data_IF_557180245539
#
_entry.id   IF_557180245539
#
_cell.length_a   1.000
_cell.length_b   1.000
_cell.length_c   1.000
_cell.angle_alpha   90.00
_cell.angle_beta   90.00
_cell.angle_gamma   90.00
#
_symmetry.space_group_name_H-M   'P 1'
#
loop_
_entity.id
_entity.type
_entity.pdbx_description
1 polymer ?
#
# COMPACT_ATOMS: atom_id res chain seq x y z
N UNK A 1 -21.63 2.13 -9.96
CA UNK A 1 -20.03 2.09 -10.99
C UNK A 1 -19.59 0.72 -10.87
N UNK A 2 -19.76 -0.33 -10.60
CA UNK A 2 -19.16 -1.50 -10.18
C UNK A 2 -17.60 -1.55 -10.80
N UNK A 3 -17.97 -0.61 -12.07
CA UNK A 3 -16.10 -1.19 -12.84
C UNK A 3 -15.05 -0.26 -11.65
N UNK A 4 -15.45 0.99 -11.42
CA UNK A 4 -14.16 1.12 -10.41
C UNK A 4 -13.73 0.62 -8.95
N UNK A 5 -14.96 -0.26 -8.49
CA UNK A 5 -14.70 -1.12 -7.38
C UNK A 5 -14.11 -2.09 -7.71
N UNK A 6 -14.40 -2.95 -9.32
CA UNK A 6 -13.66 -3.97 -9.41
C UNK A 6 -12.46 -3.67 -9.68
N UNK A 7 -11.88 -2.43 -10.69
CA UNK A 7 -10.53 -1.97 -11.27
C UNK A 7 -9.89 -2.29 -10.37
N UNK A 8 -9.90 -1.70 -8.60
CA UNK A 8 -9.44 -1.54 -7.34
C UNK A 8 -9.06 -2.59 -7.33
N UNK A 9 -10.14 -3.41 -7.02
CA UNK A 9 -10.13 -5.28 -6.60
C UNK A 9 -9.10 -5.76 -7.57
N UNK A 10 -8.93 -5.45 -8.52
CA UNK A 10 -8.28 -6.43 -9.70
C UNK A 10 -6.58 -5.60 -9.37
N UNK A 11 -6.55 -4.08 -9.24
CA UNK A 11 -5.37 -3.67 -9.19
C UNK A 11 -4.31 -4.11 -8.18
N UNK A 12 -5.47 -4.44 -6.97
CA UNK A 12 -4.91 -4.46 -5.92
C UNK A 12 -4.25 -6.08 -5.01
N UNK A 13 -5.26 -6.71 -6.13
CA UNK A 13 -4.82 -8.70 -6.21
C UNK A 13 -3.90 -8.73 -6.68
N UNK A 14 -3.44 -7.87 -8.33
CA UNK A 14 -2.25 -8.38 -9.36
C UNK A 14 -1.05 -7.94 -8.35
N UNK A 15 -1.23 -6.32 -7.44
CA UNK A 15 -0.09 -6.00 -6.65
C UNK A 15 0.15 -6.87 -5.74
N UNK A 16 -0.73 -7.56 -4.97
CA UNK A 16 -0.76 -8.22 -3.94
C UNK A 16 0.21 -9.62 -4.07
N UNK A 17 -0.31 -10.26 -5.69
CA UNK A 17 0.17 -11.37 -6.41
C UNK A 17 1.64 -11.08 -6.70
N UNK A 18 2.13 -10.19 -7.15
CA UNK A 18 3.44 -9.95 -7.33
C UNK A 18 4.16 -9.85 -6.10
N UNK A 19 3.90 -8.64 -5.47
CA UNK A 19 5.04 -8.34 -4.62
C UNK A 19 4.88 -9.14 -3.11
N UNK A 20 4.35 -9.93 -2.77
CA UNK A 20 4.69 -10.76 -1.73
C UNK A 20 5.60 -11.78 -2.18
N UNK A 21 5.74 -12.51 -3.23
CA UNK A 21 6.67 -13.46 -3.41
C UNK A 21 7.89 -13.06 -3.45
N UNK A 22 7.90 -11.64 -4.09
CA UNK A 22 9.23 -10.80 -3.79
C UNK A 22 9.27 -10.45 -2.41
N UNK A 23 8.50 -9.53 -1.58
CA UNK A 23 8.44 -9.56 0.04
C UNK A 23 8.91 -10.74 0.70
N UNK A 24 8.85 -11.77 0.61
CA UNK A 24 9.59 -13.42 1.34
C UNK A 24 10.04 -13.86 0.90
N UNK A 25 10.82 -13.12 -0.35
CA UNK A 25 11.70 -13.90 -1.43
C UNK A 25 13.47 -12.77 -0.81
N UNK A 26 12.86 -11.95 -0.13
CA UNK A 26 14.39 -10.90 0.12
C UNK A 26 15.48 -11.16 1.10
N UNK A 27 15.07 -12.68 1.49
CA UNK A 27 15.68 -13.40 2.58
C UNK A 27 15.66 -13.20 4.12
N UNK A 28 15.24 -11.94 4.56
CA UNK A 28 15.24 -10.92 5.88
C UNK A 28 14.44 -10.41 5.89
N UNK A 29 12.92 -10.40 5.57
CA UNK A 29 11.95 -9.78 4.96
C UNK A 29 11.59 -8.48 6.71
N UNK A 30 12.10 -9.27 8.20
CA UNK A 30 11.93 -8.37 8.97
C UNK A 30 12.87 -7.26 9.42
N UNK A 31 11.78 -5.63 9.53
CA UNK A 31 12.53 -5.15 10.05
C UNK A 31 13.33 -4.93 11.43
N UNK A 32 14.44 -4.36 11.09
CA UNK A 32 15.61 -4.39 12.90
C UNK A 32 16.32 -5.84 12.68
N UNK A 33 16.40 -6.64 12.10
CA UNK A 33 16.54 -8.47 11.93
C UNK A 33 18.00 -8.29 11.14
N UNK A 34 18.68 -7.21 10.62
CA UNK A 34 19.57 -6.93 9.91
C UNK A 34 19.94 -5.52 10.03
N UNK A 35 21.47 -5.69 11.40
CA UNK A 35 22.31 -4.52 11.81
C UNK A 35 22.50 -3.45 10.08
N UNK A 36 22.67 -4.15 9.21
CA UNK A 36 23.55 -3.44 7.34
C UNK A 36 21.99 -2.28 7.24
N UNK A 37 20.49 -2.91 7.88
CA UNK A 37 19.55 -1.57 7.22
C UNK A 37 19.67 -0.64 7.41
N UNK A 38 19.76 0.17 6.31
CA UNK A 38 19.67 1.55 6.82
C UNK A 38 18.28 2.14 7.78
N UNK A 39 18.20 2.91 7.88
CA UNK A 39 16.70 3.78 8.95
C UNK A 39 15.78 3.75 7.68
N UNK A 40 15.70 3.67 6.54
CA UNK A 40 14.73 3.62 5.41
C UNK A 40 14.20 2.07 5.28
N UNK A 41 15.63 1.21 5.20
CA UNK A 41 15.03 0.05 4.89
C UNK A 41 14.40 -0.56 5.49
N UNK A 42 14.49 -0.23 7.41
CA UNK A 42 13.44 -0.62 8.06
C UNK A 42 12.14 -0.27 8.42
N UNK A 43 11.66 0.58 7.71
CA UNK A 43 10.89 1.41 7.86
C UNK A 43 9.91 0.92 6.89
N UNK A 44 10.32 0.57 5.58
CA UNK A 44 9.97 0.09 4.31
C UNK A 44 9.52 -1.25 4.78
N UNK A 45 10.38 -2.33 5.37
CA UNK A 45 10.21 -3.58 5.93
C UNK A 45 9.03 -3.47 6.56
N UNK A 46 8.75 -2.61 7.53
CA UNK A 46 7.67 -2.45 8.42
C UNK A 46 6.59 -2.05 8.07
N UNK A 47 6.58 -1.31 7.36
CA UNK A 47 5.58 -0.49 6.34
C UNK A 47 4.69 -1.51 5.04
N UNK A 48 5.74 -2.46 4.56
CA UNK A 48 4.58 -2.95 3.45
C UNK A 48 4.02 -4.22 4.06
N UNK A 49 3.88 -4.61 4.83
CA UNK A 49 3.01 -5.60 5.41
C UNK A 49 1.70 -4.92 5.50
N UNK A 50 1.91 -3.60 6.15
CA UNK A 50 0.55 -2.93 6.46
C UNK A 50 0.17 -2.66 5.01
N UNK A 51 0.36 -2.12 3.99
CA UNK A 51 0.05 -1.87 2.95
C UNK A 51 -0.32 -3.57 2.23
N UNK A 52 -0.12 -4.40 2.60
CA UNK A 52 -0.53 -5.43 1.78
C UNK A 52 -1.98 -6.24 2.64
N UNK A 53 -1.65 -5.70 3.83
CA UNK A 53 -3.05 -5.74 4.89
C UNK A 53 -3.83 -4.95 4.14
N UNK A 54 -3.47 -3.56 4.05
CA UNK A 54 -4.68 -2.30 3.47
C UNK A 54 -5.19 -2.75 1.73
N UNK A 55 -4.15 -3.27 1.38
CA UNK A 55 -4.77 -3.87 -0.02
C UNK A 55 -5.61 -5.03 -0.16
N UNK A 56 -5.85 -5.62 0.86
CA UNK A 56 -6.84 -6.80 0.73
C UNK A 56 -8.02 -6.49 1.38
N UNK A 57 -7.68 -5.60 2.48
CA UNK A 57 -9.25 -4.70 3.44
C UNK A 57 -9.83 -3.93 2.62
N UNK A 58 -9.37 -3.27 1.73
CA UNK A 58 -9.97 -2.39 0.88
C UNK A 58 -11.42 -2.80 -0.19
N UNK A 59 -11.04 -4.32 0.00
CA UNK A 59 -12.27 -4.79 -0.60
C UNK A 59 -13.65 -4.83 0.33
N UNK A 60 -13.36 -5.09 1.65
CA UNK A 60 -14.38 -4.69 2.51
C UNK A 60 -14.68 -3.02 3.17
N UNK A 61 -13.50 -2.57 3.45
CA UNK A 61 -13.48 -1.25 3.95
C UNK A 61 -12.51 -0.02 2.95
N UNK A 62 -13.39 0.37 1.72
CA UNK A 62 -12.79 0.97 1.08
C UNK A 62 -12.05 2.60 0.87
N UNK A 63 -12.74 3.28 2.42
CA UNK A 63 -12.19 4.07 2.49
C UNK A 63 -10.90 4.03 3.28
N UNK A 64 -10.82 3.30 4.77
CA UNK A 64 -9.94 2.78 5.43
C UNK A 64 -8.71 2.24 4.79
N UNK A 65 -9.06 1.56 3.77
CA UNK A 65 -7.85 0.98 3.70
C UNK A 65 -7.18 1.68 2.34
N UNK A 66 -7.90 2.84 1.38
CA UNK A 66 -7.44 3.92 0.81
C UNK A 66 -6.37 4.97 1.58
N UNK A 67 -7.21 5.65 2.77
CA UNK A 67 -6.22 6.22 3.50
C UNK A 67 -5.28 5.45 3.84
N UNK A 68 -5.22 4.34 4.49
CA UNK A 68 -4.31 3.78 4.88
C UNK A 68 -2.88 3.38 4.11
N UNK A 69 -3.33 3.31 2.79
CA UNK A 69 -2.20 3.13 1.81
C UNK A 69 -1.86 4.16 1.05
N UNK A 70 -2.54 4.97 0.77
CA UNK A 70 -1.77 7.15 1.14
C UNK A 70 -1.02 7.02 2.00
N UNK A 71 -1.19 6.83 3.15
CA UNK A 71 -0.94 7.35 4.20
C UNK A 71 0.76 6.90 4.50
N UNK A 72 0.41 5.63 4.45
CA UNK A 72 1.60 4.61 4.72
C UNK A 72 2.24 4.88 3.68
N UNK A 73 1.95 4.72 2.20
CA UNK A 73 3.09 5.36 1.05
C UNK A 73 3.80 6.77 1.52
N UNK A 74 2.99 7.62 1.79
CA UNK A 74 3.37 9.15 1.86
C UNK A 74 4.65 9.22 2.99
N UNK A 75 4.29 8.09 4.22
CA UNK A 75 5.72 8.06 4.88
C UNK A 75 6.81 7.18 4.73
N UNK A 76 6.67 6.26 3.69
CA UNK A 76 8.10 5.90 2.92
C UNK A 76 8.27 6.98 2.41
N UNK A 77 7.94 7.79 1.01
CA UNK A 77 8.60 8.42 0.27
C UNK A 77 9.47 9.46 1.46
N UNK A 78 8.98 10.18 2.62
CA UNK A 78 9.09 11.35 3.20
C UNK A 78 10.39 10.33 3.63
N UNK A 79 10.30 9.77 4.60
CA UNK A 79 11.42 9.03 5.27
C UNK A 79 12.73 8.83 4.03
N UNK A 80 12.38 8.18 2.95
CA UNK A 80 13.21 8.08 2.05
C UNK A 80 13.84 9.08 1.13
N UNK A 81 13.06 10.31 1.14
CA UNK A 81 13.47 11.47 0.84
C UNK A 81 14.85 12.20 2.16
N UNK A 82 14.35 12.10 3.01
CA UNK A 82 15.15 13.02 4.39
C UNK A 82 16.67 12.18 4.75
N UNK A 83 16.46 10.71 4.28
CA UNK A 83 17.85 9.96 4.32
C UNK A 83 18.59 9.94 2.88
N UNK A 84 18.15 10.43 1.81
CA UNK A 84 18.79 10.43 0.38
C UNK A 84 18.78 9.07 0.10
N UNK A 85 18.01 8.27 0.21
CA UNK A 85 17.34 6.85 0.33
C UNK A 85 17.37 6.16 -1.50
N UNK A 86 17.69 5.43 -2.16
CA UNK A 86 17.59 5.40 -3.38
C UNK A 86 16.20 4.72 -4.11
N UNK A 87 15.24 6.41 -4.15
CA UNK A 87 13.06 5.80 -4.03
C UNK A 87 13.31 5.40 -5.21
N UNK A 88 12.76 3.92 -5.10
CA UNK A 88 12.00 3.10 -6.58
C UNK A 88 10.47 3.71 -6.92
N UNK A 89 10.15 4.11 -8.25
CA UNK A 89 8.88 4.37 -8.35
C UNK A 89 7.87 2.93 -8.44
N UNK A 90 8.90 1.98 -8.17
CA UNK A 90 7.62 0.69 -7.78
C UNK A 90 7.19 1.09 -6.42
N UNK A 91 7.76 1.67 -5.46
CA UNK A 91 6.97 1.70 -3.57
C UNK A 91 5.59 2.62 -4.37
N UNK A 92 5.15 3.73 -5.33
CA UNK A 92 4.59 4.19 -5.65
C UNK A 92 3.41 3.57 -5.75
N UNK A 93 3.47 2.55 -6.46
CA UNK A 93 2.24 1.47 -6.79
C UNK A 93 0.97 1.15 -6.09
N UNK A 94 1.24 0.97 -5.11
CA UNK A 94 -0.17 0.69 -4.26
C UNK A 94 -0.87 2.16 -4.28
N UNK A 95 -0.30 3.08 -4.35
CA UNK A 95 -1.14 4.41 -4.45
C UNK A 95 -2.32 4.50 -5.06
N UNK A 96 -2.10 3.65 -6.40
CA UNK A 96 -2.86 3.66 -7.73
C UNK A 96 -4.58 2.70 -6.84
N UNK A 97 -4.36 1.85 -6.66
CA UNK A 97 -5.28 0.87 -5.69
C UNK A 97 -6.14 2.15 -4.33
N UNK A 98 -4.91 2.62 -3.94
CA UNK A 98 -5.34 3.39 -2.92
C UNK A 98 -6.21 4.67 -3.07
N UNK A 99 -5.97 5.27 -4.00
CA UNK A 99 -7.03 6.43 -4.38
C UNK A 99 -8.74 6.07 -5.28
N UNK A 100 -8.71 4.90 -6.14
CA UNK A 100 -9.42 3.95 -6.61
C UNK A 100 -10.40 3.96 -5.36
N UNK A 101 -9.63 3.03 -4.27
CA UNK A 101 -10.90 2.73 -2.78
C UNK A 101 -11.47 3.90 -2.50
N UNK A 102 -10.24 5.41 -2.43
CA UNK A 102 -11.20 6.75 -2.05
C UNK A 102 -11.92 7.13 -2.77
N UNK A 103 -12.21 6.82 -4.13
CA UNK A 103 -13.45 7.14 -4.88
C UNK A 103 -14.39 6.24 -4.58
N UNK A 104 -13.94 4.89 -4.42
CA UNK A 104 -15.31 4.06 -4.48
C UNK A 104 -16.09 4.24 -3.43
N UNK A 105 -14.76 4.67 -2.64
CA UNK A 105 -15.38 4.28 -0.65
C UNK A 105 -16.72 5.73 -0.35
N UNK A 106 -15.86 6.85 -0.84
CA UNK A 106 -16.80 8.16 -1.10
C UNK A 106 -18.21 8.05 -1.54
N UNK A 107 -18.29 7.82 -2.89
CA UNK A 107 -19.09 7.73 -3.73
C UNK A 107 -20.25 6.55 -3.31
N UNK A 108 -20.15 5.74 -2.35
CA UNK A 108 -21.14 4.62 -1.68
C UNK A 108 -21.61 5.33 -0.46
N UNK A 109 -21.52 5.99 0.25
CA UNK A 109 -21.55 6.61 1.17
C UNK A 109 -23.00 7.62 0.75
N UNK A 110 -22.76 8.40 -0.15
CA UNK A 110 -23.67 9.13 -0.77
C UNK A 110 -25.25 8.19 -1.20
N UNK A 111 -24.84 7.01 -1.14
CA UNK A 111 -26.23 6.35 -2.14
C UNK A 111 -27.24 5.93 -0.55
N UNK A 112 -26.46 5.81 0.82
CA UNK A 112 -26.73 5.34 2.14
C UNK A 112 -27.89 6.30 2.67
N UNK A 113 -27.80 7.84 2.12
CA UNK A 113 -28.46 9.16 2.94
C UNK A 113 -29.20 9.79 1.77
N UNK A 114 -29.42 9.32 0.61
CA UNK A 114 -30.63 9.27 -0.51
C UNK A 114 -31.59 8.23 -0.35
#
# INVERSE_FOLDING_TARGET
MKTIKWFARVVSLLILVFALPFYFGYGNPLPFANPDYSLWENIALLIMPLIFISLALGWKYPKVAGWLIVALTTIVFIVGFLTSANLSINLAAPIIPGILYLINGYKNNKKIYE
#
